data_IF_280862758985
#
_entry.id   IF_280862758985
#
_cell.length_a   1.000
_cell.length_b   1.000
_cell.length_c   1.000
_cell.angle_alpha   90.00
_cell.angle_beta   90.00
_cell.angle_gamma   90.00
#
_symmetry.space_group_name_H-M   'P 1'
#
loop_
_entity.id
_entity.type
_entity.pdbx_description
1 polymer ?
#
# COMPACT_ATOMS: atom_id res chain seq x y z
N UNK A 1 10.87 15.43 58.36
CA UNK A 1 10.42 15.08 57.04
C UNK A 1 11.51 14.31 56.61
N UNK A 2 11.37 12.98 56.61
CA UNK A 2 12.36 12.12 56.10
C UNK A 2 11.75 11.08 55.35
N UNK A 3 10.41 11.10 54.86
CA UNK A 3 9.94 10.42 53.88
C UNK A 3 9.69 10.47 52.44
N UNK A 4 9.68 11.97 52.25
CA UNK A 4 9.99 12.78 50.84
C UNK A 4 10.62 12.11 49.87
N UNK A 5 12.13 12.14 50.55
CA UNK A 5 13.07 11.87 49.49
C UNK A 5 12.61 9.98 48.78
N UNK A 6 12.36 8.88 49.91
CA UNK A 6 12.40 7.74 49.20
C UNK A 6 10.68 7.85 48.60
N UNK A 7 9.69 8.40 49.07
CA UNK A 7 8.21 8.73 47.63
C UNK A 7 8.72 9.52 46.56
N UNK A 8 9.60 10.13 46.68
CA UNK A 8 9.95 10.94 45.08
C UNK A 8 10.83 10.46 43.79
N UNK A 9 11.67 9.23 44.59
CA UNK A 9 12.20 8.24 44.19
C UNK A 9 12.12 6.86 43.92
N UNK A 10 10.66 6.80 44.51
CA UNK A 10 10.10 5.52 44.21
C UNK A 10 8.70 6.25 43.03
N UNK A 11 8.26 7.59 43.06
CA UNK A 11 7.48 7.97 42.10
C UNK A 11 8.04 7.88 40.97
N UNK A 12 9.33 8.46 41.09
CA UNK A 12 10.44 8.23 39.30
C UNK A 12 10.39 7.27 39.04
N UNK A 13 10.60 6.09 39.78
CA UNK A 13 10.64 5.10 39.45
C UNK A 13 9.50 4.28 38.45
N UNK A 14 8.34 4.43 39.36
CA UNK A 14 7.29 4.03 38.87
C UNK A 14 6.66 4.68 37.65
N UNK A 15 6.78 6.01 37.30
CA UNK A 15 6.45 6.75 36.20
C UNK A 15 7.48 6.11 35.16
N UNK A 16 8.81 6.31 35.74
CA UNK A 16 9.73 5.64 34.03
C UNK A 16 9.19 4.00 33.79
N UNK A 17 8.95 3.59 34.88
CA UNK A 17 8.61 2.09 34.38
C UNK A 17 7.17 2.03 33.84
N UNK A 18 6.47 2.60 34.16
CA UNK A 18 5.44 2.79 33.88
C UNK A 18 5.01 3.11 32.16
N UNK A 19 6.08 4.64 31.59
CA UNK A 19 6.19 4.88 30.79
C UNK A 19 7.14 4.01 29.66
N UNK A 20 7.86 3.29 30.23
CA UNK A 20 8.63 2.10 29.13
C UNK A 20 7.67 1.22 29.26
N UNK A 21 6.90 0.56 30.12
CA UNK A 21 6.28 -0.14 29.40
C UNK A 21 5.13 0.08 28.65
N UNK A 22 4.03 1.08 28.85
CA UNK A 22 3.13 1.28 27.74
C UNK A 22 3.89 2.01 26.48
N UNK A 23 4.89 2.40 26.51
CA UNK A 23 5.45 2.68 24.98
C UNK A 23 6.22 1.56 24.35
N UNK A 24 6.86 1.04 25.05
CA UNK A 24 7.41 -0.82 24.75
C UNK A 24 6.08 -1.61 23.74
N UNK A 25 4.94 -1.61 24.35
CA UNK A 25 3.65 -2.29 24.12
C UNK A 25 3.12 -1.49 23.16
N UNK A 26 3.20 -0.15 23.05
CA UNK A 26 2.47 0.85 22.13
C UNK A 26 3.07 0.80 20.66
N UNK A 27 4.33 0.85 20.93
CA UNK A 27 5.32 0.92 20.11
C UNK A 27 6.06 -0.60 19.07
N UNK A 28 5.47 -1.61 20.06
CA UNK A 28 5.49 -2.96 19.48
C UNK A 28 3.99 -3.30 18.70
N UNK A 29 3.05 -2.51 18.91
CA UNK A 29 1.69 -3.56 18.52
C UNK A 29 1.85 -2.16 17.15
N UNK A 30 2.38 -1.03 16.89
CA UNK A 30 2.56 -0.33 15.93
C UNK A 30 3.59 -0.77 14.64
N UNK A 31 4.74 -1.25 15.49
CA UNK A 31 5.88 -1.85 14.46
C UNK A 31 5.00 -3.43 13.90
N UNK A 32 4.74 -3.95 14.43
CA UNK A 32 3.63 -5.60 13.91
C UNK A 32 2.58 -5.57 13.21
N UNK A 33 1.81 -4.07 13.81
CA UNK A 33 0.62 -3.90 13.14
C UNK A 33 0.67 -2.70 12.09
N UNK A 34 1.18 -1.94 11.61
CA UNK A 34 1.82 -1.09 11.00
C UNK A 34 1.21 -1.35 9.08
N UNK A 35 1.45 -2.58 8.83
CA UNK A 35 1.31 -3.03 7.47
C UNK A 35 -0.84 -2.98 7.31
N UNK A 36 -1.36 -3.22 8.71
CA UNK A 36 -2.61 -3.23 8.43
C UNK A 36 -3.34 -1.90 8.66
N UNK A 37 -2.65 -1.07 9.31
CA UNK A 37 -3.22 0.32 9.74
C UNK A 37 -3.02 1.79 8.50
N UNK A 38 -1.98 1.14 7.58
CA UNK A 38 -1.08 2.49 6.70
C UNK A 38 -1.72 1.84 5.41
N UNK A 39 -2.22 0.58 4.87
CA UNK A 39 -2.43 -0.06 3.87
C UNK A 39 -3.64 -1.22 4.33
N UNK A 40 -4.90 -0.65 4.69
CA UNK A 40 -5.95 -1.45 5.11
C UNK A 40 -6.63 -2.31 4.24
N UNK A 41 -6.12 -3.49 3.78
CA UNK A 41 -5.97 -4.74 2.87
C UNK A 41 -6.76 -5.63 2.74
N UNK A 42 -7.77 -5.47 4.06
CA UNK A 42 -8.69 -6.27 4.19
C UNK A 42 -10.06 -5.65 4.04
N UNK A 43 -9.79 -4.25 3.27
CA UNK A 43 -11.01 -3.90 3.21
C UNK A 43 -11.15 -2.93 1.73
N UNK A 44 -12.09 -3.15 0.87
CA UNK A 44 -12.95 -4.14 0.84
C UNK A 44 -12.82 -5.46 1.31
N UNK A 45 -13.89 -5.94 1.78
CA UNK A 45 -14.01 -7.78 1.42
C UNK A 45 -13.84 -7.93 0.15
N UNK A 46 -12.81 -9.28 -0.07
CA UNK A 46 -12.16 -9.75 -1.19
C UNK A 46 -11.10 -8.95 -1.81
N UNK A 47 -10.82 -7.54 -1.41
CA UNK A 47 -9.58 -6.68 -1.88
C UNK A 47 -8.47 -7.21 -2.66
N UNK A 48 -7.85 -8.91 -1.85
CA UNK A 48 -6.85 -9.29 -2.05
C UNK A 48 -7.16 -10.69 -3.00
N UNK A 49 -8.48 -10.93 -2.97
CA UNK A 49 -8.85 -12.27 -3.63
C UNK A 49 -9.17 -12.27 -4.82
N UNK A 50 -10.23 -10.95 -4.85
CA UNK A 50 -10.78 -10.77 -6.27
C UNK A 50 -10.65 -9.22 -6.96
N UNK A 51 -9.78 -9.46 -7.48
CA UNK A 51 -8.45 -8.57 -8.48
C UNK A 51 -9.00 -8.63 -9.96
N UNK A 52 -10.09 -7.77 -10.20
CA UNK A 52 -9.98 -7.26 -11.69
C UNK A 52 -8.74 -7.04 -12.40
N UNK A 53 -9.09 -8.29 -13.90
CA UNK A 53 -8.13 -7.99 -14.80
C UNK A 53 -8.35 -7.17 -15.97
N UNK A 54 -7.59 -6.99 -16.86
CA UNK A 54 -7.96 -6.05 -18.10
C UNK A 54 -8.77 -6.69 -19.39
N UNK A 55 -8.74 -8.20 -19.13
CA UNK A 55 -9.98 -9.01 -19.88
C UNK A 55 -11.26 -8.46 -19.45
N UNK A 56 -11.54 -8.37 -18.26
CA UNK A 56 -12.83 -8.29 -17.88
C UNK A 56 -13.97 -6.87 -18.51
N UNK A 57 -12.72 -6.13 -18.64
CA UNK A 57 -12.94 -4.69 -19.31
C UNK A 57 -12.65 -4.80 -20.94
N UNK A 58 -12.69 -5.62 -21.24
CA UNK A 58 -12.40 -6.01 -22.88
C UNK A 58 -10.79 -5.28 -23.64
N UNK A 59 -10.25 -4.92 -22.40
CA UNK A 59 -9.09 -4.13 -22.96
C UNK A 59 -7.80 -4.61 -23.21
N UNK A 60 -7.20 -5.04 -24.53
CA UNK A 60 -5.92 -5.53 -24.49
C UNK A 60 -4.96 -4.89 -24.49
N UNK A 61 -4.25 -6.13 -23.30
CA UNK A 61 -2.63 -6.28 -23.14
C UNK A 61 -2.24 -7.18 -22.68
N UNK A 62 -0.99 -6.98 -22.39
CA UNK A 62 0.11 -7.86 -22.58
C UNK A 62 0.99 -8.70 -20.74
N UNK A 63 0.45 -9.71 -20.42
CA UNK A 63 0.57 -9.95 -19.36
C UNK A 63 2.43 -10.26 -18.91
N UNK A 64 2.62 -9.63 -17.74
CA UNK A 64 3.95 -9.86 -17.64
C UNK A 64 4.27 -10.29 -16.14
N UNK A 65 4.95 -10.79 -15.89
CA UNK A 65 5.61 -11.54 -14.57
C UNK A 65 6.85 -10.99 -14.74
N UNK A 66 7.39 -9.89 -13.45
CA UNK A 66 8.26 -9.65 -13.06
C UNK A 66 8.72 -9.94 -11.80
N UNK A 67 9.66 -10.51 -11.25
CA UNK A 67 10.91 -11.03 -10.62
C UNK A 67 11.68 -9.75 -9.67
N UNK A 68 11.45 -9.77 -8.12
CA UNK A 68 12.04 -8.52 -7.69
C UNK A 68 13.29 -9.19 -6.82
N UNK A 69 14.32 -8.57 -6.76
CA UNK A 69 15.98 -9.39 -5.87
C UNK A 69 15.22 -9.60 -4.48
N UNK A 70 14.42 -9.79 -3.86
CA UNK A 70 13.57 -10.68 -2.67
C UNK A 70 12.43 -12.05 -3.28
N UNK A 71 12.59 -11.95 -4.37
CA UNK A 71 12.24 -13.14 -5.47
C UNK A 71 10.68 -13.23 -4.70
N UNK A 72 9.80 -11.96 -4.73
CA UNK A 72 8.26 -11.83 -5.09
C UNK A 72 8.27 -11.43 -6.04
N UNK A 73 7.36 -12.45 -6.70
CA UNK A 73 6.63 -12.38 -8.55
C UNK A 73 5.88 -11.24 -8.44
N UNK A 74 5.28 -10.17 -9.12
CA UNK A 74 4.92 -9.06 -9.74
C UNK A 74 3.63 -9.29 -10.58
N UNK A 75 2.94 -9.46 -10.41
CA UNK A 75 1.81 -9.72 -11.71
C UNK A 75 1.78 -8.22 -12.44
N UNK A 76 2.37 -8.40 -13.18
CA UNK A 76 2.04 -6.56 -14.19
C UNK A 76 0.99 -7.00 -15.55
N UNK A 77 0.61 -5.64 -16.23
CA UNK A 77 -0.43 -5.46 -16.97
C UNK A 77 0.44 -4.91 -17.71
N UNK A 78 0.98 -4.97 -18.87
CA UNK A 78 1.72 -3.78 -19.98
C UNK A 78 0.49 -3.38 -20.40
N UNK A 79 -0.07 -2.56 -20.99
CA UNK A 79 -1.10 -1.59 -21.80
C UNK A 79 -0.45 -0.33 -21.92
N UNK A 80 -0.33 -0.22 -23.50
CA UNK A 80 0.48 0.27 -24.66
C UNK A 80 -1.12 1.23 -25.50
N UNK A 81 -0.12 2.20 -25.24
CA UNK A 81 -1.60 3.65 -25.92
C UNK A 81 -1.34 3.30 -27.05
N UNK A 82 -2.36 3.21 -27.59
CA UNK A 82 -3.10 2.74 -29.21
C UNK A 82 -3.38 4.60 -29.88
N UNK A 83 -2.98 4.94 -30.90
CA UNK A 83 -3.99 5.85 -31.00
C UNK A 83 -4.51 6.01 -31.94
N UNK A 84 -5.46 4.75 -32.17
CA UNK A 84 -6.17 4.31 -32.71
C UNK A 84 -6.88 3.31 -31.80
N UNK A 85 -7.64 3.74 -31.21
CA UNK A 85 -9.01 2.95 -30.19
C UNK A 85 -10.19 2.76 -30.87
N UNK A 86 -10.62 0.81 -30.93
CA UNK A 86 -11.99 0.71 -31.44
C UNK A 86 -13.00 1.75 -30.55
N UNK A 87 -13.31 2.87 -31.36
CA UNK A 87 -14.05 3.21 -30.81
C UNK A 87 -15.68 2.40 -30.59
N UNK A 88 -15.62 1.98 -29.11
CA UNK A 88 -16.73 1.33 -28.71
C UNK A 88 -17.93 1.74 -27.31
N UNK A 89 -17.96 3.22 -28.04
CA UNK A 89 -18.64 4.33 -27.21
C UNK A 89 -18.14 5.22 -26.30
N UNK A 90 -16.54 5.86 -26.73
CA UNK A 90 -15.95 6.72 -26.52
C UNK A 90 -16.30 8.07 -27.16
N UNK A 91 -16.44 8.94 -26.62
CA UNK A 91 -16.42 10.68 -27.59
C UNK A 91 -15.12 10.23 -27.98
N UNK A 92 -14.79 11.01 -29.55
CA UNK A 92 -13.68 11.26 -29.90
C UNK A 92 -13.32 12.58 -29.67
N UNK A 93 -11.91 12.38 -29.69
CA UNK A 93 -11.29 13.52 -28.96
C UNK A 93 -10.12 13.85 -30.15
N UNK A 94 -10.31 14.94 -31.07
CA UNK A 94 -9.21 15.07 -31.66
C UNK A 94 -8.22 15.47 -31.32
N UNK A 95 -6.95 14.50 -31.38
CA UNK A 95 -5.94 14.79 -31.41
C UNK A 95 -5.00 15.14 -32.70
N UNK A 96 -3.82 16.09 -32.25
CA UNK A 96 -3.45 16.24 -33.93
C UNK A 96 -2.62 15.47 -34.00
N UNK A 97 -2.63 14.90 -35.68
CA UNK A 97 -2.30 13.98 -36.56
C UNK A 97 -0.88 13.28 -36.42
N UNK A 98 -0.09 14.20 -35.62
CA UNK A 98 1.64 14.23 -36.02
C UNK A 98 2.28 13.49 -35.05
N UNK A 99 1.62 12.36 -34.69
CA UNK A 99 2.33 11.03 -33.61
C UNK A 99 2.26 9.98 -34.49
N UNK A 100 3.05 9.46 -35.12
CA UNK A 100 3.45 8.20 -35.93
C UNK A 100 3.61 7.36 -35.07
N UNK A 101 3.34 5.91 -34.97
CA UNK A 101 3.63 4.73 -33.84
C UNK A 101 5.26 4.18 -34.58
N UNK A 102 5.84 5.04 -35.04
CA UNK A 102 7.23 4.45 -35.80
C UNK A 102 7.98 4.77 -35.10
N UNK A 103 8.65 4.57 -34.04
CA UNK A 103 9.89 4.02 -33.33
C UNK A 103 9.74 3.30 -31.94
#
# INVERSE_FOLDING_TARGET
MSNLLPSIEAFAKGTVATAAGLSTVGFGLLFFGQNYLIYPSAYPPGSRTEVPVPTDFDLPYCDLQLETPDGVKLRCYLLTQRKELPNIGAMPIDSPDEESNEE
#
